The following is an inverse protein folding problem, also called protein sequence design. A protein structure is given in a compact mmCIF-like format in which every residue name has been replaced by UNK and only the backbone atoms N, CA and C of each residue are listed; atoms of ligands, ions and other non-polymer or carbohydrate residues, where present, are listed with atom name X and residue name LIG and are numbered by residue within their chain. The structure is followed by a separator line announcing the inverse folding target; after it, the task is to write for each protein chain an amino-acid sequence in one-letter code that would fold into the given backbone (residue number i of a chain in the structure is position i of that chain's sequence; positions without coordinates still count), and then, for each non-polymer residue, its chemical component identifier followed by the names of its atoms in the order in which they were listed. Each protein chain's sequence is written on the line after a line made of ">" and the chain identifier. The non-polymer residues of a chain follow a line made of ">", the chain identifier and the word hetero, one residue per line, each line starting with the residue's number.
data_IF_024993482867
#
_entry.id   IF_024993482867
#
_cell.length_a   1.000
_cell.length_b   1.000
_cell.length_c   1.000
_cell.angle_alpha   90.00
_cell.angle_beta   90.00
_cell.angle_gamma   90.00
#
_symmetry.space_group_name_H-M   'P 1'
#
loop_
_entity.id
_entity.type
_entity.pdbx_description
1 polymer ?
#
# COMPACT_ATOMS: atom_id res chain seq x y z
N UNK A 1 -8.30 -25.27 8.68
CA UNK A 1 -8.34 -23.50 8.71
C UNK A 1 -6.83 -24.20 9.40
N UNK A 2 -5.64 -23.11 9.30
CA UNK A 2 -4.83 -22.59 10.27
C UNK A 2 -4.53 -21.09 9.50
N UNK A 3 -4.85 -20.32 10.11
CA UNK A 3 -4.61 -18.76 10.69
C UNK A 3 -3.45 -18.65 11.69
N UNK A 4 -2.21 -18.90 11.16
CA UNK A 4 -0.59 -18.31 11.79
C UNK A 4 0.48 -18.83 11.32
N UNK A 5 0.31 -18.34 9.73
CA UNK A 5 1.43 -18.53 9.07
C UNK A 5 2.42 -16.94 9.09
N UNK A 6 2.27 -16.31 9.65
CA UNK A 6 2.33 -14.99 10.16
C UNK A 6 4.04 -15.04 10.63
N UNK A 7 5.12 -14.99 9.57
CA UNK A 7 6.48 -14.70 10.81
C UNK A 7 6.44 -13.50 10.61
N UNK A 8 7.81 -13.28 11.34
CA UNK A 8 7.80 -12.01 12.35
C UNK A 8 8.36 -10.61 11.25
N UNK A 9 8.20 -11.28 9.98
CA UNK A 9 8.46 -10.33 9.17
C UNK A 9 7.51 -9.83 8.20
N UNK A 10 5.75 -10.53 8.97
CA UNK A 10 4.05 -10.27 8.45
C UNK A 10 3.98 -9.20 9.21
N UNK A 11 3.05 -8.67 8.52
CA UNK A 11 3.13 -6.91 9.26
C UNK A 11 1.18 -6.99 8.69
N UNK A 12 0.00 -6.73 9.44
CA UNK A 12 -1.19 -7.15 9.31
C UNK A 12 -1.53 -6.06 8.33
N UNK A 13 -2.06 -6.36 7.37
CA UNK A 13 -2.34 -5.00 6.21
C UNK A 13 -3.19 -4.07 7.28
N UNK A 14 -2.89 -2.57 7.48
CA UNK A 14 -3.77 -2.11 8.44
C UNK A 14 -4.81 -0.88 7.37
N UNK A 15 -6.05 -0.87 7.67
CA UNK A 15 -7.18 -0.08 7.16
C UNK A 15 -5.90 0.84 6.66
N UNK A 16 -7.17 1.05 5.00
CA UNK A 16 -6.53 2.02 4.38
C UNK A 16 -7.44 3.89 4.35
N UNK A 17 -8.33 3.56 5.64
CA UNK A 17 -8.87 5.09 6.04
C UNK A 17 -7.83 6.06 6.37
N UNK A 18 -8.03 7.11 6.07
CA UNK A 18 -6.88 7.85 6.06
C UNK A 18 -5.64 8.14 5.99
N UNK A 19 -5.58 7.50 4.68
CA UNK A 19 -4.17 7.23 3.91
C UNK A 19 -4.06 8.34 3.30
N UNK A 20 -4.84 9.09 2.73
CA UNK A 20 -5.14 10.19 1.91
C UNK A 20 -3.88 11.45 2.92
N UNK A 21 -4.79 11.57 3.96
CA UNK A 21 -4.67 12.96 5.13
C UNK A 21 -3.47 12.15 5.94
N UNK A 22 -2.84 10.96 5.77
CA UNK A 22 -1.79 10.55 6.72
C UNK A 22 -0.44 11.54 5.84
N UNK A 23 -0.23 11.89 4.48
CA UNK A 23 0.65 12.90 4.35
C UNK A 23 0.63 14.31 4.68
N UNK A 24 -0.98 14.89 4.43
CA UNK A 24 -1.44 16.01 4.17
C UNK A 24 -1.19 16.51 5.99
N UNK A 25 -1.24 15.19 6.92
CA UNK A 25 -1.20 15.52 8.43
C UNK A 25 0.72 15.08 9.33
N UNK A 26 1.62 14.62 8.46
CA UNK A 26 2.25 13.88 8.52
C UNK A 26 3.14 14.22 7.15
N UNK A 27 4.11 15.58 6.68
CA UNK A 27 4.02 15.17 5.48
C UNK A 27 6.02 14.40 5.11
N UNK A 28 5.91 13.97 6.53
CA UNK A 28 6.99 13.16 6.28
C UNK A 28 7.18 11.72 7.12
N UNK A 29 5.55 11.56 6.63
CA UNK A 29 5.33 10.30 7.03
C UNK A 29 5.54 9.24 5.97
N UNK A 30 6.44 8.28 6.00
CA UNK A 30 6.51 7.17 4.42
C UNK A 30 5.92 5.82 4.84
N UNK A 31 5.32 5.13 3.58
CA UNK A 31 4.42 4.30 3.64
C UNK A 31 5.43 2.91 4.11
N UNK A 32 4.28 1.70 4.37
CA UNK A 32 5.29 0.62 4.67
C UNK A 32 5.86 0.80 6.09
N UNK A 33 5.83 -0.48 6.57
CA UNK A 33 6.46 -0.59 8.03
C UNK A 33 7.62 -0.33 8.48
N UNK A 34 8.44 -0.76 7.44
CA UNK A 34 9.91 0.12 7.53
C UNK A 34 9.93 1.60 7.15
N UNK A 35 9.12 1.99 6.77
CA UNK A 35 8.96 3.90 6.20
C UNK A 35 9.81 3.70 5.01
N UNK A 36 10.06 2.54 4.07
CA UNK A 36 10.85 3.04 2.93
C UNK A 36 10.19 3.77 2.13
N UNK A 37 9.01 3.40 1.43
CA UNK A 37 8.29 3.91 0.41
C UNK A 37 7.49 5.22 0.83
N UNK A 38 8.01 6.11 0.38
CA UNK A 38 7.85 7.68 -0.10
C UNK A 38 6.29 7.97 -0.78
N UNK A 39 5.80 7.19 -1.76
CA UNK A 39 4.33 7.16 -2.56
C UNK A 39 3.94 6.15 -2.35
N UNK A 40 2.54 6.31 -2.66
CA UNK A 40 1.25 5.01 -2.35
C UNK A 40 1.96 3.88 -3.63
N UNK A 41 2.17 4.91 -5.07
CA UNK A 41 2.82 3.78 -6.09
C UNK A 41 3.87 2.90 -5.53
N UNK A 42 4.97 3.52 -5.09
CA UNK A 42 6.22 2.72 -4.25
C UNK A 42 5.84 1.17 -3.04
N UNK A 43 4.38 2.15 -2.09
CA UNK A 43 4.05 1.32 -0.97
C UNK A 43 3.35 0.04 -2.09
N UNK A 44 2.56 0.41 -2.98
CA UNK A 44 1.52 -0.62 -3.56
C UNK A 44 2.76 -1.60 -4.18
N UNK A 45 4.05 -1.53 -5.27
CA UNK A 45 4.77 -1.94 -5.97
C UNK A 45 6.17 -2.61 -5.23
N UNK A 46 6.12 -2.27 -3.81
CA UNK A 46 7.21 -3.27 -2.90
C UNK A 46 6.72 -3.96 -1.86
N UNK A 47 5.10 -4.09 -2.25
CA UNK A 47 4.81 -4.72 -0.73
C UNK A 47 4.49 -6.50 -1.74
N UNK A 48 5.02 -7.32 -0.61
CA UNK A 48 5.01 -8.67 -1.11
C UNK A 48 4.05 -9.58 -0.16
N UNK A 49 4.29 -11.08 -0.16
CA UNK A 49 3.48 -11.98 0.66
C UNK A 49 2.03 -12.12 0.32
N UNK A 50 1.27 -11.75 0.97
CA UNK A 50 -0.55 -11.76 0.51
C UNK A 50 -0.54 -10.49 -0.41
N UNK A 51 0.08 -9.36 -0.37
CA UNK A 51 -0.55 -8.76 -1.49
C UNK A 51 0.27 -8.62 -2.64
N UNK A 52 1.07 -9.55 -3.27
CA UNK A 52 1.69 -10.03 -4.58
C UNK A 52 0.84 -10.15 -5.29
N UNK A 53 -0.55 -10.67 -5.18
CA UNK A 53 -1.52 -10.46 -6.42
C UNK A 53 -1.90 -9.01 -6.59
N UNK A 54 -2.42 -8.26 -5.57
CA UNK A 54 -2.51 -6.97 -5.73
C UNK A 54 -1.66 -6.18 -6.58
N UNK A 55 -0.24 -6.43 -5.97
CA UNK A 55 0.93 -5.72 -6.60
C UNK A 55 0.79 -5.78 -8.30
N UNK A 56 1.15 -7.21 -8.38
CA UNK A 56 0.86 -7.66 -9.95
C UNK A 56 -0.47 -6.88 -10.80
N UNK A 57 -1.40 -6.71 -10.01
CA UNK A 57 -2.75 -6.26 -10.77
C UNK A 57 -2.73 -5.12 -10.95
N UNK A 58 -1.98 -4.32 -9.83
CA UNK A 58 -1.86 -2.98 -9.95
C UNK A 58 -0.74 -2.74 -11.45
N UNK A 59 0.66 -3.43 -11.39
CA UNK A 59 1.81 -3.32 -12.57
C UNK A 59 1.20 -3.25 -14.22
N UNK A 60 0.31 -4.46 -13.87
CA UNK A 60 -0.61 -4.65 -15.11
C UNK A 60 -1.86 -3.95 -15.74
N UNK A 61 -2.16 -3.32 -14.95
CA UNK A 61 -2.86 -1.67 -15.14
C UNK A 61 -2.62 -1.10 -15.88
N UNK A 62 -3.45 -0.54 -16.82
CA UNK A 62 -3.34 0.68 -17.79
C UNK A 62 -2.72 2.21 -16.41
N UNK A 63 -2.09 3.04 -17.47
CA UNK A 63 -1.57 4.48 -16.81
C UNK A 63 -2.81 5.22 -16.40
N UNK A 64 -3.94 5.02 -17.33
CA UNK A 64 -5.16 5.92 -16.70
C UNK A 64 -5.46 5.53 -15.60
N UNK A 65 -5.79 3.96 -15.48
CA UNK A 65 -6.51 3.27 -13.99
C UNK A 65 -5.96 3.52 -13.09
N UNK A 66 -4.29 3.17 -13.07
CA UNK A 66 -3.40 3.20 -11.91
C UNK A 66 -3.83 4.75 -11.12
N UNK A 67 -3.48 5.93 -12.37
CA UNK A 67 -3.85 7.46 -11.80
C UNK A 67 -5.20 7.41 -11.09
N UNK A 68 -6.19 6.53 -11.61
CA UNK A 68 -7.31 6.84 -10.75
C UNK A 68 -7.73 5.76 -9.46
N UNK A 69 -6.79 5.00 -9.40
CA UNK A 69 -6.63 4.14 -8.18
C UNK A 69 -6.02 4.94 -7.30
N UNK A 70 -4.80 5.58 -7.46
CA UNK A 70 -3.89 6.67 -6.68
C UNK A 70 -4.93 7.77 -5.98
N UNK A 71 -5.49 8.13 -6.47
CA UNK A 71 -6.46 9.29 -6.86
C UNK A 71 -7.37 9.43 -6.08
N UNK A 72 -8.10 7.58 -5.62
CA UNK A 72 -8.95 7.26 -5.25
C UNK A 72 -8.50 7.22 -3.76
N UNK A 73 -7.09 6.31 -4.08
CA UNK A 73 -6.45 6.18 -2.39
C UNK A 73 -6.27 7.56 -1.78
N UNK A 74 -5.62 8.59 -2.39
CA UNK A 74 -5.52 9.95 -1.78
C UNK A 74 -6.71 10.36 -1.55
N UNK A 75 -7.66 10.02 -1.65
CA UNK A 75 -9.44 10.66 -0.95
C UNK A 75 -9.64 9.90 -0.13
N UNK A 76 -9.27 9.15 0.48
CA UNK A 76 -9.69 8.40 1.93
C UNK A 76 -9.31 8.69 3.13
#
# INVERSE_FOLDING_TARGET
>A
CPDFQASGNEWRTTPLWGIGLAQTVLPYSNYLHDGRARTLEEAILWHGGEATASKEAFRTMDEGDRVALIAFLKSL
#
